data_IF_575090009579
#
_entry.id   IF_575090009579
#
_cell.length_a   1.000
_cell.length_b   1.000
_cell.length_c   1.000
_cell.angle_alpha   90.00
_cell.angle_beta   90.00
_cell.angle_gamma   90.00
#
_symmetry.space_group_name_H-M   'P 1'
#
loop_
_entity.id
_entity.type
_entity.pdbx_description
1 polymer ?
#
# COMPACT_ATOMS: atom_id res chain seq x y z
N UNK A 1 -18.34 -8.93 -25.16
CA UNK A 1 -18.64 -8.59 -24.02
C UNK A 1 -18.22 -7.01 -23.38
N UNK A 2 -19.25 -6.67 -22.69
CA UNK A 2 -19.71 -5.16 -22.49
C UNK A 2 -18.56 -4.67 -21.66
N UNK A 3 -18.25 -3.36 -22.20
CA UNK A 3 -16.96 -2.75 -21.86
C UNK A 3 -17.09 -2.24 -20.21
N UNK A 4 -17.91 -2.20 -19.94
CA UNK A 4 -18.42 -2.13 -18.07
C UNK A 4 -17.74 -3.07 -17.27
N UNK A 5 -17.71 -4.54 -17.87
CA UNK A 5 -17.54 -6.00 -16.98
C UNK A 5 -15.82 -5.98 -17.04
N UNK A 6 -15.40 -5.08 -18.76
CA UNK A 6 -13.45 -5.10 -19.05
C UNK A 6 -13.04 -4.23 -17.75
N UNK A 7 -13.67 -2.53 -17.57
CA UNK A 7 -13.07 -2.01 -16.68
C UNK A 7 -13.65 -2.84 -15.44
N UNK A 8 -14.38 -3.06 -15.04
CA UNK A 8 -14.25 -3.54 -13.57
C UNK A 8 -13.37 -4.68 -13.47
N UNK A 9 -12.96 -5.55 -14.28
CA UNK A 9 -11.98 -6.49 -14.23
C UNK A 9 -10.77 -6.10 -13.93
N UNK A 10 -10.64 -4.62 -14.45
CA UNK A 10 -9.24 -4.47 -14.74
C UNK A 10 -9.00 -3.06 -13.60
N UNK A 11 -10.30 -2.79 -12.83
CA UNK A 11 -10.19 -1.87 -11.32
C UNK A 11 -9.65 -2.83 -10.22
N UNK A 12 -10.14 -4.11 -10.30
CA UNK A 12 -9.92 -5.62 -9.40
C UNK A 12 -8.49 -5.80 -9.46
N UNK A 13 -8.33 -6.10 -10.88
CA UNK A 13 -7.35 -6.93 -10.86
C UNK A 13 -5.70 -6.06 -10.48
N UNK A 14 -5.88 -4.58 -10.81
CA UNK A 14 -5.12 -4.14 -10.85
C UNK A 14 -4.98 -3.20 -9.42
N UNK A 15 -5.39 -3.91 -8.49
CA UNK A 15 -5.65 -3.39 -7.61
C UNK A 15 -5.92 -2.39 -6.97
N UNK A 16 -6.60 -1.30 -8.05
CA UNK A 16 -6.68 -0.33 -7.93
C UNK A 16 -7.93 0.21 -6.63
N UNK A 17 -9.14 -0.44 -6.64
CA UNK A 17 -9.89 -0.63 -5.40
C UNK A 17 -9.68 -0.39 -3.82
N UNK A 18 -8.41 -1.23 -3.64
CA UNK A 18 -7.83 -1.19 -2.45
C UNK A 18 -6.36 0.26 -2.54
N UNK A 19 -6.13 0.31 -3.08
CA UNK A 19 -5.73 1.80 -3.12
C UNK A 19 -6.05 2.97 -2.81
N UNK A 20 -7.63 2.91 -3.97
CA UNK A 20 -9.11 3.58 -3.28
C UNK A 20 -9.20 3.85 -1.61
N UNK A 21 -9.19 2.95 -1.45
CA UNK A 21 -10.06 2.25 0.13
C UNK A 21 -8.64 3.16 1.32
N UNK A 22 -7.76 2.68 1.04
CA UNK A 22 -6.59 3.07 1.66
C UNK A 22 -6.29 5.31 1.55
N UNK A 23 -6.68 5.23 0.81
CA UNK A 23 -6.63 6.80 0.50
C UNK A 23 -7.61 7.44 1.37
N UNK A 24 -8.88 7.00 0.65
CA UNK A 24 -10.13 7.22 1.69
C UNK A 24 -10.17 6.89 3.07
N UNK A 25 -9.43 5.82 3.89
CA UNK A 25 -9.16 5.99 5.10
C UNK A 25 -8.12 7.25 5.57
N UNK A 26 -6.96 7.35 4.84
CA UNK A 26 -6.58 8.65 4.99
C UNK A 26 -7.12 9.59 4.33
N UNK A 27 -7.99 9.89 3.86
CA UNK A 27 -8.66 11.19 3.84
C UNK A 27 -8.90 11.21 5.51
N UNK A 28 -10.06 10.07 5.63
CA UNK A 28 -10.98 10.29 7.18
C UNK A 28 -10.17 10.78 8.15
N UNK A 29 -8.84 10.13 7.90
CA UNK A 29 -7.61 10.76 9.04
C UNK A 29 -7.26 12.32 9.44
N UNK A 30 -6.93 12.65 8.07
CA UNK A 30 -6.98 14.29 7.72
C UNK A 30 -8.08 14.89 8.37
N UNK A 31 -9.48 14.52 7.95
CA UNK A 31 -10.84 15.03 8.71
C UNK A 31 -10.61 14.96 10.07
N UNK A 32 -10.38 13.78 10.37
CA UNK A 32 -10.76 14.35 12.02
C UNK A 32 -9.79 14.92 12.83
N UNK A 33 -8.39 14.71 12.82
CA UNK A 33 -7.50 15.15 13.42
C UNK A 33 -7.10 16.69 12.53
N UNK A 34 -8.11 16.87 11.83
CA UNK A 34 -7.71 18.65 10.96
C UNK A 34 -6.11 18.58 10.41
N UNK A 35 -5.63 17.94 9.71
CA UNK A 35 -4.69 17.73 9.44
C UNK A 35 -4.21 18.36 8.28
N UNK A 36 -3.15 19.08 7.60
CA UNK A 36 -3.56 19.18 6.42
C UNK A 36 -1.91 18.48 5.55
N UNK A 37 -2.52 17.97 4.30
CA UNK A 37 -1.43 16.94 3.73
C UNK A 37 -0.94 17.25 2.76
N UNK A 38 -0.05 16.71 2.52
CA UNK A 38 0.13 17.27 0.58
C UNK A 38 -0.36 16.31 0.09
N UNK A 39 -0.71 16.91 -1.37
CA UNK A 39 -0.85 16.05 -2.37
C UNK A 39 -0.05 14.65 -2.86
N UNK A 40 1.27 15.43 -2.46
CA UNK A 40 2.04 14.17 -2.93
C UNK A 40 2.28 13.07 -2.08
N UNK A 41 1.79 13.12 -0.55
CA UNK A 41 1.48 12.02 -0.05
C UNK A 41 0.74 11.29 -0.14
N UNK A 42 -0.64 11.74 -0.77
CA UNK A 42 -1.27 11.03 -1.63
C UNK A 42 -1.21 10.10 -2.85
N UNK A 43 -0.86 10.99 -3.32
CA UNK A 43 0.23 10.02 -4.38
C UNK A 43 0.95 9.14 -4.19
N UNK A 44 2.16 9.04 -3.34
CA UNK A 44 2.70 8.42 -2.78
C UNK A 44 1.77 6.90 -1.74
N UNK A 45 1.14 7.20 -1.15
CA UNK A 45 0.33 6.23 -0.06
C UNK A 45 -0.57 5.72 -1.55
N UNK A 46 -1.29 6.00 -2.58
CA UNK A 46 -1.83 5.37 -3.56
C UNK A 46 -0.69 4.65 -4.54
N UNK A 47 -0.14 5.12 -4.79
CA UNK A 47 0.20 4.10 -6.39
C UNK A 47 1.90 2.90 -5.42
N UNK A 48 1.82 3.77 -3.57
CA UNK A 48 2.65 2.15 -2.89
C UNK A 48 1.79 1.27 -2.68
N UNK A 49 0.29 1.68 -2.33
CA UNK A 49 -0.85 0.54 -2.59
C UNK A 49 -0.75 0.01 -3.53
N UNK A 50 -0.91 0.16 -4.91
CA UNK A 50 -1.04 -0.18 -5.99
C UNK A 50 -0.06 -1.16 -6.61
N UNK A 51 1.05 -0.82 -5.88
CA UNK A 51 2.47 -1.50 -6.37
C UNK A 51 2.83 -2.62 -5.51
N UNK A 52 2.49 -1.94 -4.11
CA UNK A 52 2.38 -3.24 -3.24
C UNK A 52 1.40 -4.57 -3.18
N UNK A 53 0.08 -4.28 -3.68
CA UNK A 53 -0.47 -5.25 -3.93
C UNK A 53 -0.70 -6.03 -5.16
N UNK A 54 -0.46 -5.42 -6.00
CA UNK A 54 -0.05 -5.68 -7.31
C UNK A 54 1.54 -7.13 -7.13
N UNK A 55 2.16 -6.85 -6.51
CA UNK A 55 3.26 -7.42 -5.80
C UNK A 55 3.11 -8.66 -5.38
N UNK A 56 2.53 -8.30 -4.19
CA UNK A 56 2.07 -10.00 -3.44
C UNK A 56 1.13 -10.66 -4.34
N UNK A 57 -0.36 -10.20 -5.49
CA UNK A 57 -0.86 -10.92 -5.76
C UNK A 57 -0.15 -11.31 -6.99
N UNK A 58 0.80 -11.16 -7.94
CA UNK A 58 1.70 -11.63 -9.02
C UNK A 58 2.82 -12.24 -8.95
N UNK A 59 3.91 -11.97 -7.53
CA UNK A 59 4.82 -12.36 -7.58
C UNK A 59 4.98 -13.51 -6.72
N UNK A 60 4.12 -14.14 -6.15
CA UNK A 60 3.82 -15.58 -5.78
C UNK A 60 2.99 -16.96 -6.48
N UNK A 61 2.59 -16.54 -7.85
CA UNK A 61 2.30 -17.04 -9.10
C UNK A 61 2.70 -16.89 -10.16
N UNK A 62 4.54 -16.61 -10.41
CA UNK A 62 4.80 -16.38 -11.55
C UNK A 62 5.68 -17.70 -11.98
N UNK A 63 5.51 -18.94 -10.92
CA UNK A 63 6.17 -20.01 -11.12
C UNK A 63 5.40 -21.40 -12.23
N UNK A 64 4.06 -21.02 -12.26
CA UNK A 64 3.24 -21.97 -12.77
C UNK A 64 1.88 -21.49 -13.53
N UNK A 65 1.52 -20.66 -13.15
CA UNK A 65 0.19 -20.34 -13.67
C UNK A 65 -0.40 -19.05 -14.69
N UNK A 66 0.51 -18.75 -15.28
CA UNK A 66 0.66 -17.17 -15.52
C UNK A 66 0.10 -16.82 -16.67
N UNK A 67 0.01 -17.68 -18.00
CA UNK A 67 -0.65 -17.64 -19.43
C UNK A 67 -2.06 -17.22 -19.31
N UNK A 68 -2.99 -17.95 -18.49
CA UNK A 68 -4.45 -17.93 -18.52
C UNK A 68 -5.18 -16.74 -17.66
N UNK A 69 -4.42 -16.01 -16.59
CA UNK A 69 -5.21 -15.93 -15.70
C UNK A 69 -5.58 -13.90 -16.32
N UNK A 70 -4.77 -13.64 -17.05
CA UNK A 70 -5.32 -11.91 -17.44
C UNK A 70 -5.11 -11.71 -18.60
N UNK A 71 -6.13 -11.32 -19.53
CA UNK A 71 -5.91 -10.95 -21.14
C UNK A 71 -5.34 -9.58 -21.00
N UNK A 72 -5.35 -8.81 -19.68
CA UNK A 72 -4.49 -7.98 -19.34
C UNK A 72 -2.95 -7.55 -18.88
N UNK A 73 -2.52 -8.78 -18.73
CA UNK A 73 -1.43 -8.29 -17.45
C UNK A 73 -0.40 -7.38 -18.49
N UNK A 74 -0.12 -6.77 -19.43
CA UNK A 74 0.53 -5.89 -19.75
C UNK A 74 0.12 -4.43 -19.41
N UNK A 75 -1.03 -4.49 -19.51
CA UNK A 75 -1.86 -3.24 -19.10
C UNK A 75 -1.12 -3.19 -17.40
N UNK A 76 -1.53 -4.05 -16.71
CA UNK A 76 -1.24 -4.22 -15.07
C UNK A 76 0.64 -4.11 -14.99
N UNK A 77 1.28 -4.55 -15.78
CA UNK A 77 2.91 -4.17 -15.29
C UNK A 77 3.28 -2.87 -15.80
N UNK A 78 2.55 -1.89 -16.83
CA UNK A 78 2.87 -0.82 -17.76
C UNK A 78 2.02 -0.04 -16.02
N UNK A 79 0.84 0.03 -15.45
CA UNK A 79 0.53 0.76 -14.21
C UNK A 79 1.90 0.66 -13.06
N UNK A 80 1.63 -0.65 -12.73
CA UNK A 80 3.06 -0.75 -12.01
C UNK A 80 4.25 -0.55 -12.19
N UNK A 81 4.94 -0.10 -13.56
CA UNK A 81 5.83 0.88 -13.98
C UNK A 81 5.27 2.25 -13.62
N UNK A 82 4.38 2.88 -13.95
CA UNK A 82 4.26 4.07 -13.95
C UNK A 82 3.81 4.12 -12.54
N UNK A 83 3.47 3.13 -11.49
CA UNK A 83 3.14 3.39 -10.17
C UNK A 83 4.46 3.67 -9.30
N UNK A 84 5.93 3.00 -9.84
CA UNK A 84 7.14 2.80 -9.42
C UNK A 84 7.48 4.43 -9.78
N UNK A 85 7.40 4.86 -10.90
CA UNK A 85 8.02 5.91 -10.90
C UNK A 85 7.24 7.04 -10.28
N UNK A 86 6.54 7.30 -9.80
CA UNK A 86 5.60 8.23 -9.25
C UNK A 86 5.89 7.88 -7.65
N UNK A 87 6.23 6.81 -6.90
CA UNK A 87 6.34 6.49 -6.02
C UNK A 87 7.82 7.06 -5.98
N UNK A 88 8.54 6.82 -6.64
CA UNK A 88 9.91 8.03 -6.62
C UNK A 88 9.93 9.27 -6.31
N UNK A 89 9.41 10.14 -7.62
CA UNK A 89 9.11 10.99 -7.35
C UNK A 89 8.63 11.75 -6.53
N UNK A 90 7.51 11.29 -5.73
CA UNK A 90 6.91 11.60 -4.45
C UNK A 90 7.84 11.35 -3.36
N UNK A 91 8.16 10.11 -3.13
CA UNK A 91 8.69 10.35 -2.06
C UNK A 91 9.71 11.24 -1.68
N UNK A 92 10.69 11.51 -2.49
CA UNK A 92 11.46 12.85 -1.98
C UNK A 92 10.87 13.84 -1.90
N UNK A 93 9.93 14.20 -1.64
CA UNK A 93 8.75 15.69 -1.52
C UNK A 93 8.05 15.25 -0.04
N UNK A 94 8.08 14.07 0.67
CA UNK A 94 7.61 13.65 1.70
C UNK A 94 8.78 14.01 2.67
N UNK A 95 8.21 14.33 3.96
CA UNK A 95 8.92 14.14 5.10
C UNK A 95 9.95 13.60 5.73
N UNK A 96 10.96 13.75 6.54
CA UNK A 96 11.86 12.30 6.94
C UNK A 96 10.99 11.41 7.73
N UNK A 97 10.72 12.22 8.31
CA UNK A 97 9.76 11.07 9.20
C UNK A 97 8.90 9.91 8.44
N UNK A 98 8.37 10.23 7.75
CA UNK A 98 7.42 9.56 6.57
C UNK A 98 8.15 8.84 5.56
N UNK A 99 9.28 9.33 5.31
CA UNK A 99 9.92 8.75 4.65
C UNK A 99 10.51 7.21 5.39
N UNK A 100 11.37 7.44 6.35
CA UNK A 100 11.60 6.31 7.59
C UNK A 100 10.23 5.50 7.62
N UNK A 101 9.63 6.08 7.68
CA UNK A 101 8.33 4.82 8.64
C UNK A 101 7.74 3.77 7.05
N UNK A 102 8.24 4.83 6.05
CA UNK A 102 7.45 4.00 4.56
C UNK A 102 8.40 3.32 4.51
N UNK A 103 9.51 3.37 4.44
CA UNK A 103 10.97 2.14 4.59
C UNK A 103 10.38 1.40 5.10
N UNK A 104 10.66 1.37 6.53
CA UNK A 104 10.16 0.51 7.75
C UNK A 104 8.51 -0.82 7.00
N UNK A 105 8.36 0.93 6.78
CA UNK A 105 6.67 -0.72 6.15
C UNK A 105 6.75 -1.39 4.71
N UNK A 106 7.71 -1.11 3.92
CA UNK A 106 8.35 -1.70 2.80
C UNK A 106 8.88 -2.83 3.31
N UNK A 107 9.48 -2.95 4.14
CA UNK A 107 10.47 -4.05 4.38
C UNK A 107 10.03 -4.64 5.49
N UNK A 108 8.88 -4.91 5.91
CA UNK A 108 7.86 -5.52 7.08
C UNK A 108 7.24 -6.26 6.06
N UNK A 109 6.56 -5.76 4.58
CA UNK A 109 5.47 -6.28 3.74
C UNK A 109 6.65 -7.05 3.20
N UNK A 110 7.60 -6.90 2.33
CA UNK A 110 8.82 -7.85 2.25
C UNK A 110 9.17 -8.78 2.46
N UNK A 111 9.29 -8.76 3.93
CA UNK A 111 9.98 -9.88 5.06
C UNK A 111 8.38 -10.71 4.57
N UNK A 112 7.70 -10.36 4.96
CA UNK A 112 6.27 -11.51 5.15
C UNK A 112 5.58 -12.12 3.97
N UNK A 113 6.00 -11.63 2.59
CA UNK A 113 5.79 -11.66 1.24
C UNK A 113 6.67 -13.30 0.55
N UNK A 114 8.16 -12.78 0.94
CA UNK A 114 9.13 -13.67 0.56
C UNK A 114 9.75 -14.74 1.60
N UNK A 115 10.12 -15.89 0.70
CA UNK A 115 10.42 -17.26 1.59
C UNK A 115 11.77 -16.47 1.59
N UNK A 116 12.25 -16.70 2.82
CA UNK A 116 13.69 -17.02 2.94
C UNK A 116 14.25 -18.45 2.19
N UNK A 117 15.36 -18.58 1.77
CA UNK A 117 15.48 -19.86 1.07
C UNK A 117 15.48 -21.21 2.01
N UNK A 118 15.30 -21.42 3.63
CA UNK A 118 14.93 -22.48 3.95
C UNK A 118 13.76 -22.78 5.03
N UNK A 119 12.95 -21.23 5.07
CA UNK A 119 12.01 -21.61 6.21
C UNK A 119 10.97 -20.78 5.15
N UNK A 120 9.59 -21.39 5.67
CA UNK A 120 8.28 -21.17 4.65
C UNK A 120 8.25 -19.60 5.37
N UNK A 121 7.59 -18.57 4.23
CA UNK A 121 7.30 -17.78 4.31
C UNK A 121 6.31 -17.47 5.81
N UNK A 122 6.52 -16.15 5.72
CA UNK A 122 5.87 -16.03 7.40
C UNK A 122 4.19 -15.92 7.47
N UNK A 123 4.08 -15.34 6.07
CA UNK A 123 2.54 -15.88 5.42
C UNK A 123 1.91 -17.05 5.69
N UNK A 124 2.67 -18.30 5.75
CA UNK A 124 2.53 -19.74 6.11
C UNK A 124 2.23 -20.10 7.56
N UNK A 125 2.65 -19.07 8.50
CA UNK A 125 2.51 -18.83 10.27
C UNK A 125 0.97 -18.59 10.07
N UNK A 126 0.04 -19.54 10.84
CA UNK A 126 -1.17 -19.66 10.92
C UNK A 126 -1.68 -18.01 12.31
N UNK A 127 -2.31 -17.18 11.84
CA UNK A 127 -2.62 -16.21 12.56
C UNK A 127 -1.66 -14.94 12.27
N UNK A 128 -0.58 -15.10 12.00
CA UNK A 128 0.40 -14.08 11.53
C UNK A 128 0.29 -13.31 10.63
N UNK A 129 -0.70 -13.83 9.62
CA UNK A 129 -1.07 -12.96 8.69
C UNK A 129 -1.97 -11.86 8.90
N UNK A 130 -2.86 -11.85 9.74
CA UNK A 130 -4.20 -10.67 10.16
C UNK A 130 -3.57 -9.35 11.07
N UNK A 131 -2.42 -9.98 11.73
CA UNK A 131 -1.80 -9.65 12.44
C UNK A 131 -0.96 -7.90 11.68
N UNK A 132 -0.09 -8.99 11.06
CA UNK A 132 0.79 -7.89 9.57
C UNK A 132 0.05 -7.17 8.69
N UNK A 133 -1.09 -7.26 8.01
CA UNK A 133 -1.72 -6.47 7.94
C UNK A 133 -3.25 -5.57 8.53
N UNK A 134 -3.29 -5.58 9.79
CA UNK A 134 -4.09 -4.66 10.44
C UNK A 134 -2.77 -3.89 10.88
N UNK A 135 -1.46 -4.01 10.84
CA UNK A 135 -0.38 -3.22 11.41
C UNK A 135 -0.40 -2.53 10.61
N UNK A 136 -0.44 -2.70 8.81
CA UNK A 136 0.16 -2.03 7.93
C UNK A 136 -0.62 -1.32 7.42
N UNK A 137 -1.82 -1.81 7.66
CA UNK A 137 -3.07 -0.97 7.30
C UNK A 137 -3.01 0.23 8.14
N UNK A 138 -3.24 0.39 9.51
CA UNK A 138 -3.28 1.22 10.62
C UNK A 138 -2.33 2.03 10.52
N UNK A 139 -1.07 1.83 10.32
CA UNK A 139 0.25 2.19 10.57
C UNK A 139 -0.04 3.28 8.71
N UNK A 140 -0.38 2.97 8.12
CA UNK A 140 -0.82 3.53 6.44
C UNK A 140 -1.58 4.63 6.67
N UNK A 141 -3.16 4.21 7.51
CA UNK A 141 -4.15 5.15 6.97
C UNK A 141 -4.28 6.16 7.97
N UNK A 142 -3.08 6.05 9.24
CA UNK A 142 -3.02 6.68 10.04
C UNK A 142 -2.05 7.40 10.84
N UNK A 143 -0.69 6.30 11.05
CA UNK A 143 0.18 6.92 11.38
C UNK A 143 1.06 7.74 10.35
N UNK A 144 0.80 7.22 9.40
CA UNK A 144 1.69 8.15 8.26
C UNK A 144 1.00 9.39 8.18
N UNK A 145 0.19 9.88 7.78
CA UNK A 145 -0.68 11.15 7.71
C UNK A 145 -0.66 11.84 9.03
N UNK A 146 -0.38 11.09 10.22
CA UNK A 146 -0.03 12.06 11.69
C UNK A 146 1.42 12.77 11.61
N UNK A 147 2.44 11.40 10.84
CA UNK A 147 3.37 11.98 10.62
C UNK A 147 4.11 13.03 9.85
N UNK A 148 3.15 12.91 8.84
CA UNK A 148 2.90 14.14 7.79
C UNK A 148 3.08 15.25 7.99
N UNK A 149 1.64 15.33 8.99
CA UNK A 149 1.33 16.81 9.69
C UNK A 149 2.20 17.05 10.89
N UNK A 150 3.39 16.20 11.72
CA UNK A 150 4.22 16.66 12.52
C UNK A 150 3.67 16.55 13.62
N UNK A 151 2.23 16.02 13.86
CA UNK A 151 1.00 15.81 15.51
C UNK A 151 1.57 14.95 16.07
N UNK A 152 1.96 13.87 16.17
CA UNK A 152 2.57 12.29 16.31
C UNK A 152 3.05 12.99 17.14
N UNK A 153 3.85 13.88 17.61
CA UNK A 153 4.51 14.33 18.71
C UNK A 153 3.73 14.95 19.88
N UNK A 154 2.71 15.77 20.03
CA UNK A 154 2.24 15.98 20.42
C UNK A 154 1.40 15.57 21.38
N UNK A 155 2.11 15.57 22.82
CA UNK A 155 1.20 14.75 23.94
C UNK A 155 -0.48 14.54 23.81
N UNK A 156 -1.01 16.02 23.73
CA UNK A 156 -2.56 15.72 23.54
C UNK A 156 -3.04 14.43 22.80
N UNK A 157 -2.07 13.96 21.59
CA UNK A 157 -2.87 13.18 20.52
C UNK A 157 -2.66 11.77 20.77
N UNK A 158 -1.91 11.51 21.59
CA UNK A 158 -1.42 9.96 22.03
C UNK A 158 -2.60 9.46 23.14
N UNK A 159 -3.32 10.51 23.68
CA UNK A 159 -4.40 9.82 24.50
C UNK A 159 -5.58 9.80 23.93
N UNK A 160 -6.00 9.96 22.42
CA UNK A 160 -6.36 10.15 21.58
C UNK A 160 -6.94 8.82 20.41
N UNK A 161 -5.85 7.74 20.68
CA UNK A 161 -5.37 6.73 20.10
C UNK A 161 -5.61 5.56 20.60
N UNK A 162 -5.86 5.59 22.08
CA UNK A 162 -6.66 4.83 22.49
C UNK A 162 -8.30 5.13 23.01
#
# INVERSE_FOLDING_TARGET
>A
MNLIKQLIKFYINSSLHIAASVISMCFVTEIIYKLNISLNFYLFVFFSSVLGYNFIKYFGITKFHYRSLTSRFKEIQLLSFLSLITIIFSFFQLKSSVKLSAVILCFITFTYEIPFEKSPSLRKIKGLKVYIIALVWALTSVGLPLLESSIFFSKENLITLF
#
